data_IF_343816001062
#
_entry.id   IF_343816001062
#
_cell.length_a   1.000
_cell.length_b   1.000
_cell.length_c   1.000
_cell.angle_alpha   90.00
_cell.angle_beta   90.00
_cell.angle_gamma   90.00
#
_symmetry.space_group_name_H-M   'P 1'
#
loop_
_entity.id
_entity.type
_entity.pdbx_description
1 polymer ?
#
# COMPACT_ATOMS: atom_id res chain seq x y z
N UNK A 1 10.76 16.17 -35.92
CA UNK A 1 9.21 16.34 -35.24
C UNK A 1 8.52 15.31 -33.67
N UNK A 2 9.22 15.13 -33.02
CA UNK A 2 8.83 14.40 -31.94
C UNK A 2 8.21 14.62 -30.87
N UNK A 3 8.31 15.81 -30.30
CA UNK A 3 8.16 16.51 -29.18
C UNK A 3 6.94 16.92 -28.68
N UNK A 4 5.46 16.78 -29.57
CA UNK A 4 4.20 16.69 -29.23
C UNK A 4 3.47 15.50 -28.56
N UNK A 5 3.83 14.57 -28.65
CA UNK A 5 3.54 13.44 -27.78
C UNK A 5 3.39 13.42 -26.52
N UNK A 6 4.82 13.43 -25.88
CA UNK A 6 5.59 13.48 -24.83
C UNK A 6 4.90 15.11 -23.83
N UNK A 7 5.17 16.02 -24.31
CA UNK A 7 4.07 17.47 -23.78
C UNK A 7 2.47 17.21 -23.50
N UNK A 8 2.04 16.75 -24.38
CA UNK A 8 0.73 16.55 -24.13
C UNK A 8 0.41 15.53 -23.13
N UNK A 9 1.50 14.39 -23.10
CA UNK A 9 1.08 13.17 -21.82
C UNK A 9 1.45 14.11 -20.27
N UNK A 10 2.75 14.75 -20.69
CA UNK A 10 3.04 15.73 -18.97
C UNK A 10 2.01 16.55 -18.81
N UNK A 11 1.31 17.67 -19.37
CA UNK A 11 0.04 18.49 -19.41
C UNK A 11 -1.02 17.53 -18.43
N UNK A 12 -1.55 16.09 -19.26
CA UNK A 12 -2.61 15.07 -18.84
C UNK A 12 -2.48 14.78 -17.32
N UNK A 13 -0.95 13.83 -17.41
CA UNK A 13 -0.50 13.79 -15.63
C UNK A 13 -0.68 14.72 -14.90
N UNK A 14 -0.03 16.21 -15.00
CA UNK A 14 -0.18 17.22 -14.34
C UNK A 14 -1.51 17.87 -13.82
N UNK A 15 -2.62 18.12 -14.77
CA UNK A 15 -3.88 18.12 -14.51
C UNK A 15 -4.57 16.80 -13.45
N UNK A 16 -4.67 15.83 -13.98
CA UNK A 16 -4.99 14.93 -13.37
C UNK A 16 -4.46 14.50 -12.02
N UNK A 17 -3.11 15.14 -11.62
CA UNK A 17 -2.81 15.20 -10.13
C UNK A 17 -3.85 16.50 -9.76
N UNK A 18 -3.53 17.42 -10.35
CA UNK A 18 -4.30 18.54 -9.82
C UNK A 18 -5.73 18.84 -9.31
N UNK A 19 -6.39 18.04 -10.57
CA UNK A 19 -8.35 17.70 -9.86
C UNK A 19 -7.98 16.41 -9.04
N UNK A 20 -7.68 15.77 -8.77
CA UNK A 20 -7.31 14.77 -7.85
C UNK A 20 -7.56 15.18 -6.61
N UNK A 21 -6.26 16.49 -6.38
CA UNK A 21 -5.89 17.22 -4.84
C UNK A 21 -6.97 17.87 -4.42
N UNK A 22 -7.57 18.55 -5.75
CA UNK A 22 -8.69 19.21 -5.84
C UNK A 22 -10.36 18.50 -5.06
N UNK A 23 -10.27 17.23 -5.45
CA UNK A 23 -11.15 16.39 -4.97
C UNK A 23 -11.05 16.35 -4.10
N UNK A 24 -10.05 15.54 -3.51
CA UNK A 24 -9.54 14.98 -2.25
C UNK A 24 -9.34 16.01 -1.06
N UNK A 25 -9.01 17.42 -1.37
CA UNK A 25 -9.65 18.07 -0.57
C UNK A 25 -10.65 19.06 -0.21
N UNK A 26 -11.94 19.05 -1.02
CA UNK A 26 -13.22 18.80 -1.41
C UNK A 26 -14.06 17.52 -0.21
N UNK A 27 -13.50 16.96 -0.53
CA UNK A 27 -13.93 15.50 0.26
C UNK A 27 -13.52 15.55 1.53
N UNK A 28 -12.26 16.17 2.01
CA UNK A 28 -11.85 16.13 3.29
C UNK A 28 -12.82 17.64 4.15
N UNK A 29 -13.28 18.46 3.36
CA UNK A 29 -14.12 19.30 3.94
C UNK A 29 -15.33 18.53 3.86
N UNK A 30 -15.74 17.98 3.24
CA UNK A 30 -17.42 17.67 3.39
C UNK A 30 -17.07 16.70 4.78
N UNK A 31 -16.53 15.66 5.10
CA UNK A 31 -15.99 15.00 6.38
C UNK A 31 -15.80 15.97 7.45
N UNK A 32 -15.30 16.49 7.55
CA UNK A 32 -14.51 17.35 9.21
C UNK A 32 -15.62 18.44 9.01
N UNK A 33 -16.64 18.59 8.06
CA UNK A 33 -17.68 19.88 8.77
C UNK A 33 -18.86 18.66 8.80
N UNK A 34 -18.77 17.20 9.15
CA UNK A 34 -19.98 16.47 9.28
C UNK A 34 -20.73 15.98 8.36
N UNK A 35 -20.73 16.10 6.64
CA UNK A 35 -21.55 15.78 5.87
C UNK A 35 -20.99 14.76 5.43
N UNK A 36 -21.14 13.48 5.80
CA UNK A 36 -20.19 12.32 5.86
C UNK A 36 -21.06 11.50 4.33
N UNK A 37 -22.19 11.77 4.34
CA UNK A 37 -22.93 10.95 3.24
C UNK A 37 -22.47 12.05 1.81
N UNK A 38 -22.19 13.11 1.87
CA UNK A 38 -21.94 13.95 0.54
C UNK A 38 -20.56 13.31 0.54
N UNK A 39 -19.83 13.34 1.32
CA UNK A 39 -18.26 13.01 1.30
C UNK A 39 -18.08 11.74 0.57
N UNK A 40 -18.68 10.61 0.83
CA UNK A 40 -19.16 9.40 0.15
C UNK A 40 -19.14 9.23 -1.39
N UNK A 41 -20.52 9.87 -1.27
CA UNK A 41 -21.05 10.30 -2.65
C UNK A 41 -19.69 10.71 -3.56
N UNK A 42 -19.54 11.49 -3.11
CA UNK A 42 -18.09 12.36 -4.16
C UNK A 42 -16.82 11.56 -4.23
N UNK A 43 -16.90 10.27 -2.96
CA UNK A 43 -15.43 9.58 -2.97
C UNK A 43 -16.14 8.46 -4.22
N UNK A 44 -17.25 7.83 -4.12
CA UNK A 44 -18.15 6.98 -5.43
C UNK A 44 -17.63 7.34 -6.68
N UNK A 45 -17.97 8.58 -6.78
CA UNK A 45 -18.31 9.48 -8.26
C UNK A 45 -16.71 9.58 -8.80
N UNK A 46 -15.82 9.79 -7.69
CA UNK A 46 -14.50 9.73 -8.61
C UNK A 46 -13.92 8.54 -8.42
N UNK A 47 -14.01 7.15 -7.60
CA UNK A 47 -14.14 5.97 -8.03
C UNK A 47 -14.74 5.44 -9.33
N UNK A 48 -15.46 5.80 -9.32
CA UNK A 48 -16.11 5.62 -10.80
C UNK A 48 -16.05 6.04 -12.19
N UNK A 49 -15.39 7.22 -11.70
CA UNK A 49 -14.54 7.99 -13.11
C UNK A 49 -13.13 6.77 -13.22
N UNK A 50 -12.31 6.59 -12.37
CA UNK A 50 -10.97 6.17 -12.31
C UNK A 50 -11.03 4.52 -12.43
N UNK A 51 -11.96 3.70 -12.21
CA UNK A 51 -12.16 2.07 -12.14
C UNK A 51 -13.67 2.29 -13.10
N UNK A 52 -14.34 2.64 -13.08
CA UNK A 52 -15.87 2.87 -13.68
C UNK A 52 -16.51 2.17 -12.33
N UNK A 53 -16.30 1.91 -11.39
CA UNK A 53 -16.57 0.66 -9.74
C UNK A 53 -17.04 2.29 -9.04
N UNK A 54 -18.00 1.94 -7.67
CA UNK A 54 -17.49 2.53 -6.67
C UNK A 54 -16.84 2.02 -5.27
N UNK A 55 -16.82 2.55 -4.41
CA UNK A 55 -15.69 1.92 -3.17
C UNK A 55 -16.05 0.46 -2.78
N UNK A 56 -17.23 0.17 -3.05
CA UNK A 56 -17.65 -1.75 -3.04
C UNK A 56 -17.90 -2.46 -3.65
N UNK A 57 -17.83 -1.53 -5.01
CA UNK A 57 -17.46 -2.61 -6.14
C UNK A 57 -15.92 -2.93 -6.36
N UNK A 58 -15.03 -2.06 -6.20
CA UNK A 58 -13.60 -1.85 -6.16
C UNK A 58 -13.15 -3.13 -4.52
N UNK A 59 -13.47 -2.96 -3.52
CA UNK A 59 -13.15 -3.72 -2.52
C UNK A 59 -12.98 -5.33 -3.09
N UNK A 60 -14.73 -4.95 -3.71
CA UNK A 60 -15.13 -6.87 -3.63
C UNK A 60 -14.19 -7.61 -4.72
N UNK A 61 -13.13 -6.66 -5.81
CA UNK A 61 -12.19 -7.40 -6.84
C UNK A 61 -11.25 -7.93 -6.19
N UNK A 62 -10.58 -8.69 -6.51
CA UNK A 62 -8.99 -8.66 -6.61
C UNK A 62 -8.42 -7.59 -6.89
N UNK A 63 -7.10 -7.80 -7.00
CA UNK A 63 -5.95 -6.55 -7.36
C UNK A 63 -6.03 -6.62 -8.68
N UNK A 64 -5.59 -8.23 -9.15
CA UNK A 64 -5.47 -8.50 -10.71
C UNK A 64 -6.67 -7.81 -11.53
N UNK A 65 -7.99 -7.88 -10.80
CA UNK A 65 -9.15 -7.76 -12.07
C UNK A 65 -9.33 -5.86 -12.02
N UNK A 66 -9.05 -5.41 -10.64
CA UNK A 66 -8.80 -3.97 -10.65
C UNK A 66 -7.70 -3.41 -11.28
N UNK A 67 -6.96 -3.86 -11.41
CA UNK A 67 -5.80 -3.43 -12.20
C UNK A 67 -6.00 -3.76 -13.61
N UNK A 68 -6.94 -4.26 -14.24
CA UNK A 68 -7.28 -4.95 -15.37
C UNK A 68 -8.26 -3.85 -15.71
N UNK A 69 -9.33 -3.32 -15.41
CA UNK A 69 -9.66 -1.77 -15.62
C UNK A 69 -9.17 -0.81 -15.30
N UNK A 70 -8.33 -0.45 -14.49
CA UNK A 70 -7.92 0.84 -14.58
C UNK A 70 -6.87 0.46 -15.66
N UNK A 71 -5.79 -0.29 -16.39
CA UNK A 71 -5.75 -0.52 -16.91
C UNK A 71 -6.03 -0.27 -18.31
N UNK A 72 -7.49 -0.47 -18.61
CA UNK A 72 -8.22 -0.43 -20.03
C UNK A 72 -8.29 0.91 -21.07
N UNK A 73 -7.87 0.66 -22.15
CA UNK A 73 -7.31 1.87 -22.46
C UNK A 73 -6.23 2.84 -22.91
N UNK A 74 -5.68 2.76 -21.31
CA UNK A 74 -4.46 3.55 -20.82
C UNK A 74 -3.00 3.18 -20.96
N UNK A 75 -2.06 4.12 -21.02
CA UNK A 75 -0.64 3.98 -21.01
C UNK A 75 -0.06 3.82 -19.46
N UNK A 76 0.88 2.62 -19.67
CA UNK A 76 1.42 1.98 -18.54
C UNK A 76 1.53 3.11 -17.19
N UNK A 77 1.82 4.67 -17.64
CA UNK A 77 2.30 5.38 -16.20
C UNK A 77 1.06 6.05 -16.04
N UNK A 78 0.33 6.17 -16.72
CA UNK A 78 -1.15 6.62 -16.29
C UNK A 78 -1.68 5.53 -15.67
N UNK A 79 -1.74 4.16 -15.72
CA UNK A 79 -2.30 3.41 -14.92
C UNK A 79 -1.93 3.73 -13.99
N UNK A 80 -0.18 3.60 -13.29
CA UNK A 80 0.21 3.64 -12.61
C UNK A 80 -0.56 5.15 -11.15
N UNK A 81 -0.47 6.34 -11.86
CA UNK A 81 -1.36 7.54 -11.35
C UNK A 81 -2.54 7.33 -11.15
N UNK A 82 -3.32 6.27 -11.82
CA UNK A 82 -4.82 5.86 -11.68
C UNK A 82 -4.95 5.00 -10.30
N UNK A 83 -3.99 4.12 -10.32
CA UNK A 83 -4.19 3.58 -9.05
C UNK A 83 -3.58 3.85 -7.69
N UNK A 84 -3.08 4.63 -7.98
CA UNK A 84 -2.78 5.91 -6.95
C UNK A 84 -3.82 6.68 -6.47
N UNK A 85 -4.25 7.13 -7.34
CA UNK A 85 -5.28 8.19 -7.11
C UNK A 85 -6.55 7.42 -6.70
N UNK A 86 -7.26 5.83 -7.05
CA UNK A 86 -8.21 5.24 -5.97
C UNK A 86 -7.31 4.70 -4.80
N UNK A 87 -6.14 4.62 -4.35
CA UNK A 87 -5.75 4.67 -3.09
C UNK A 87 -6.22 5.58 -2.01
N UNK A 88 -5.63 7.05 -2.99
CA UNK A 88 -5.82 8.11 -1.54
C UNK A 88 -7.90 8.34 -1.35
N UNK A 89 -8.51 7.77 -2.88
CA UNK A 89 -10.45 8.19 -2.25
C UNK A 89 -10.66 6.93 -1.51
N UNK A 90 -9.88 5.50 -1.67
CA UNK A 90 -10.01 4.40 -0.63
C UNK A 90 -9.74 4.75 0.85
N UNK A 91 -8.67 5.31 0.96
CA UNK A 91 -7.98 5.90 2.19
C UNK A 91 -9.13 6.92 2.78
N UNK A 92 -9.51 8.04 1.88
CA UNK A 92 -11.03 9.10 2.35
C UNK A 92 -12.17 8.31 2.61
N UNK A 93 -12.32 7.07 1.88
CA UNK A 93 -13.76 6.35 2.25
C UNK A 93 -13.60 5.46 3.34
N UNK A 94 -12.31 4.72 4.15
CA UNK A 94 -12.18 3.96 5.01
C UNK A 94 -12.16 5.30 6.20
N UNK A 95 -11.47 6.57 6.08
CA UNK A 95 -11.69 7.67 7.12
C UNK A 95 -13.41 7.64 7.32
N UNK A 96 -13.64 7.99 6.20
CA UNK A 96 -15.35 8.17 6.70
C UNK A 96 -16.05 6.81 7.30
N UNK A 97 -15.86 6.14 6.67
CA UNK A 97 -16.65 4.94 7.76
C UNK A 97 -16.15 4.53 8.83
N UNK A 98 -14.73 4.99 9.65
CA UNK A 98 -14.55 5.02 10.65
C UNK A 98 -15.32 6.13 11.69
N UNK A 99 -16.02 7.63 10.76
CA UNK A 99 -16.02 8.25 11.67
C UNK A 99 -17.63 8.13 11.84
N UNK A 100 -18.30 6.80 10.97
CA UNK A 100 -19.52 7.00 11.16
C UNK A 100 -20.00 4.96 11.93
N UNK A 101 -18.81 4.72 12.14
CA UNK A 101 -18.78 3.34 13.46
C UNK A 101 -18.49 2.35 12.58
N UNK A 102 -18.53 2.26 11.14
CA UNK A 102 -18.49 1.44 10.55
C UNK A 102 -17.07 0.92 10.19
N UNK A 103 -16.30 0.34 11.53
CA UNK A 103 -15.34 -0.50 11.45
C UNK A 103 -14.13 -1.44 10.78
N UNK A 104 -15.64 -2.40 10.61
CA UNK A 104 -15.42 -3.68 9.61
C UNK A 104 -15.18 -3.44 8.04
N UNK A 105 -15.64 -2.62 7.59
CA UNK A 105 -15.90 -1.75 6.31
C UNK A 105 -14.67 -1.08 5.99
N UNK A 106 -14.42 -0.42 6.85
CA UNK A 106 -13.14 1.05 6.81
C UNK A 106 -12.17 -0.41 7.24
N UNK A 107 -11.87 -1.11 7.83
CA UNK A 107 -10.47 -2.28 7.92
C UNK A 107 -10.38 -2.67 6.01
N UNK A 108 -11.71 -3.00 5.51
CA UNK A 108 -11.53 -4.30 4.22
C UNK A 108 -11.18 -2.97 3.27
N UNK A 109 -11.59 -1.65 3.30
CA UNK A 109 -11.42 -0.63 2.32
C UNK A 109 -10.07 -0.29 2.81
N UNK A 110 -9.63 -0.34 4.17
CA UNK A 110 -7.71 0.07 4.50
C UNK A 110 -6.80 -1.01 3.67
N UNK A 111 -7.27 -2.11 4.15
CA UNK A 111 -6.29 -3.37 3.12
C UNK A 111 -6.28 -3.41 1.90
N UNK A 112 -7.53 -3.26 1.10
CA UNK A 112 -7.57 -3.07 -0.01
C UNK A 112 -6.79 -1.89 -0.94
N UNK A 113 -6.53 -0.42 0.28
CA UNK A 113 -5.70 0.54 -0.48
C UNK A 113 -4.50 0.07 -0.12
N UNK A 114 -4.01 -0.75 0.82
CA UNK A 114 -2.43 -1.25 1.62
C UNK A 114 -2.00 -2.24 0.21
N UNK A 115 -2.99 -3.18 -0.23
CA UNK A 115 -2.08 -4.13 -1.21
C UNK A 115 -2.12 -3.54 -2.61
N UNK A 116 -2.60 -2.20 -3.29
CA UNK A 116 -2.74 -1.54 -4.32
C UNK A 116 -1.44 -1.19 -4.06
N UNK A 117 -1.25 -0.44 -3.18
CA UNK A 117 -0.19 0.60 -2.69
C UNK A 117 0.65 0.19 -2.74
N UNK A 118 1.56 -1.05 -1.90
CA UNK A 118 2.73 -2.21 -1.55
C UNK A 118 2.60 -2.38 -3.60
N UNK A 119 1.55 -2.83 -4.16
CA UNK A 119 2.00 -3.35 -5.70
C UNK A 119 2.35 -2.51 -6.52
N UNK A 120 1.95 -1.53 -6.55
CA UNK A 120 2.79 -0.40 -6.67
C UNK A 120 4.28 0.29 -6.50
N UNK A 121 4.17 -0.17 -5.27
CA UNK A 121 5.55 0.47 -4.65
C UNK A 121 6.59 -0.55 -5.25
N UNK A 122 6.03 -2.16 -4.98
CA UNK A 122 6.77 -2.87 -5.77
C UNK A 122 7.41 -2.83 -7.46
N UNK A 123 7.02 -2.01 -7.63
CA UNK A 123 7.29 -2.05 -9.06
C UNK A 123 7.97 -0.47 -9.79
N UNK A 124 7.54 0.56 -8.69
CA UNK A 124 8.40 2.11 -9.04
C UNK A 124 8.77 2.33 -7.69
N UNK A 125 9.75 4.02 -7.77
CA UNK A 125 10.36 4.33 -6.48
C UNK A 125 9.10 5.45 -6.40
N UNK A 126 9.04 5.45 -5.40
CA UNK A 126 7.96 6.38 -4.32
C UNK A 126 8.43 8.13 -4.68
N UNK A 127 9.67 7.93 -4.84
CA UNK A 127 10.21 9.66 -5.04
C UNK A 127 9.40 10.46 -5.82
N UNK A 128 8.59 10.08 -7.02
CA UNK A 128 8.01 10.67 -7.76
C UNK A 128 6.38 10.55 -7.35
N UNK A 129 6.09 9.91 -6.48
CA UNK A 129 4.35 9.87 -5.96
C UNK A 129 3.40 11.16 -5.65
N UNK A 130 2.46 11.71 -6.00
CA UNK A 130 1.78 12.74 -5.70
C UNK A 130 1.94 12.95 -4.05
N UNK A 131 1.95 14.29 -3.43
CA UNK A 131 1.62 14.51 -2.50
C UNK A 131 0.53 13.83 -1.49
N UNK A 132 -0.82 13.63 -2.38
CA UNK A 132 -1.99 12.95 -2.08
C UNK A 132 -1.81 11.51 -1.68
N UNK A 133 -1.09 11.13 -2.12
CA UNK A 133 -0.32 9.37 -1.70
C UNK A 133 -0.27 9.44 -0.16
N UNK A 134 -0.88 8.25 0.27
CA UNK A 134 -0.98 7.77 1.98
C UNK A 134 0.67 7.19 1.79
N UNK A 135 1.28 7.30 3.31
CA UNK A 135 2.06 6.49 3.01
C UNK A 135 1.66 4.94 3.64
N UNK A 136 2.92 4.00 3.69
CA UNK A 136 2.47 2.99 3.62
C UNK A 136 1.97 3.09 5.18
N UNK A 137 3.20 3.45 6.59
CA UNK A 137 2.46 3.37 7.99
C UNK A 137 1.65 4.22 8.14
N UNK A 138 1.02 5.09 7.18
CA UNK A 138 -0.42 6.05 7.48
C UNK A 138 -1.62 4.85 7.74
N UNK A 139 -1.57 3.88 6.55
CA UNK A 139 -2.61 3.01 6.56
C UNK A 139 -2.43 1.84 7.82
N UNK A 140 -0.76 1.23 7.67
CA UNK A 140 -0.54 -0.01 8.85
C UNK A 140 -1.11 1.07 10.16
N UNK A 141 -1.17 1.98 10.03
CA UNK A 141 -1.42 2.51 11.88
C UNK A 141 -2.84 2.46 11.79
N UNK A 142 -3.58 2.83 10.91
CA UNK A 142 -5.04 2.71 10.99
C UNK A 142 -5.22 1.15 10.90
N UNK A 143 -5.04 0.28 10.71
CA UNK A 143 -5.00 -1.26 10.61
C UNK A 143 -4.34 -2.02 12.22
N UNK A 144 -3.96 -0.95 12.84
CA UNK A 144 -3.17 -1.80 13.99
C UNK A 144 -4.04 -2.52 15.09
N UNK A 145 -5.36 -2.32 15.07
CA UNK A 145 -6.80 -2.83 15.88
C UNK A 145 -6.59 -4.31 16.14
N UNK A 146 -6.47 -4.80 14.64
CA UNK A 146 -6.17 -6.11 14.59
C UNK A 146 -5.44 -7.28 13.58
N UNK A 147 -5.27 -8.17 14.33
CA UNK A 147 -4.34 -8.94 13.14
C UNK A 147 -4.13 -8.37 11.93
N UNK A 148 -3.27 -8.67 11.28
CA UNK A 148 -2.82 -7.99 10.07
C UNK A 148 -2.91 -9.79 9.22
N UNK A 149 -4.00 -9.76 7.87
CA UNK A 149 -3.81 -10.95 7.28
C UNK A 149 -2.84 -11.49 6.35
N UNK A 150 -1.98 -12.78 7.08
CA UNK A 150 -1.11 -13.34 6.12
C UNK A 150 -0.45 -12.44 4.95
N UNK A 151 -0.92 -12.59 3.74
CA UNK A 151 -1.20 -12.09 2.67
C UNK A 151 -0.25 -10.28 2.91
N UNK A 152 -0.94 -9.91 3.36
CA UNK A 152 -0.80 -8.63 3.60
C UNK A 152 0.49 -8.09 4.75
N UNK A 153 1.06 -9.36 5.27
CA UNK A 153 2.24 -9.19 6.25
C UNK A 153 3.36 -9.70 5.20
N UNK A 154 3.17 -10.59 4.23
CA UNK A 154 3.79 -11.30 3.59
C UNK A 154 4.55 -10.04 2.61
N UNK A 155 3.63 -9.33 1.91
CA UNK A 155 3.70 -7.71 1.19
C UNK A 155 4.47 -6.99 2.20
N UNK A 156 3.89 -6.40 3.12
CA UNK A 156 4.61 -5.45 4.14
C UNK A 156 6.28 -6.12 4.26
N UNK A 157 6.15 -7.68 4.72
CA UNK A 157 7.79 -7.98 4.69
C UNK A 157 9.17 -7.24 3.11
N UNK A 158 8.15 -7.83 2.43
CA UNK A 158 8.57 -7.48 1.05
C UNK A 158 9.39 -5.90 1.21
N UNK A 159 8.50 -5.35 1.43
CA UNK A 159 8.46 -3.93 1.32
C UNK A 159 9.11 -3.48 1.78
N UNK A 160 9.38 -3.79 3.28
CA UNK A 160 10.21 -3.46 4.44
C UNK A 160 11.69 -3.70 4.23
N UNK A 161 11.77 -4.72 3.54
CA UNK A 161 13.52 -5.44 3.35
C UNK A 161 13.74 -4.53 2.03
N UNK A 162 12.80 -4.17 1.09
CA UNK A 162 13.41 -3.62 -0.35
C UNK A 162 13.73 -1.83 0.35
N UNK A 163 13.03 -1.44 1.02
CA UNK A 163 13.02 -0.27 1.67
C UNK A 163 14.21 0.21 2.71
N UNK A 164 14.68 -1.16 2.98
CA UNK A 164 15.87 -1.35 4.16
C UNK A 164 15.62 -0.88 5.75
N UNK A 165 13.98 -1.41 6.23
CA UNK A 165 13.16 -1.09 6.90
C UNK A 165 13.73 -2.80 7.94
N UNK A 166 14.79 -3.04 7.97
CA UNK A 166 14.94 -4.80 8.28
C UNK A 166 14.61 -5.15 9.38
N UNK A 167 14.49 -4.53 10.58
CA UNK A 167 13.38 -4.78 12.28
C UNK A 167 11.79 -4.97 11.75
N UNK A 168 11.14 -4.60 11.02
CA UNK A 168 9.96 -3.81 10.70
C UNK A 168 9.74 -5.08 9.59
N UNK A 169 10.49 -5.50 8.95
CA UNK A 169 10.76 -7.07 7.79
C UNK A 169 10.80 -8.54 8.69
N UNK A 170 11.33 -8.46 10.01
CA UNK A 170 11.53 -9.09 10.73
C UNK A 170 10.20 -9.22 11.83
N UNK A 171 10.03 -7.84 12.17
CA UNK A 171 8.52 -8.71 12.81
C UNK A 171 7.40 -8.92 12.23
N UNK A 172 7.10 -8.72 10.87
CA UNK A 172 6.71 -9.03 9.66
C UNK A 172 6.35 -10.60 9.43
N UNK A 173 8.13 -11.25 9.91
CA UNK A 173 8.13 -12.48 9.71
C UNK A 173 7.72 -12.95 10.66
N UNK A 174 7.93 -12.78 11.89
CA UNK A 174 7.58 -13.15 13.31
C UNK A 174 6.04 -13.43 13.34
N UNK A 175 5.16 -12.69 13.29
CA UNK A 175 4.07 -12.05 13.06
C UNK A 175 3.23 -13.73 11.83
N UNK A 176 4.33 -13.68 10.73
CA UNK A 176 3.62 -14.59 9.76
C UNK A 176 3.43 -15.86 10.27
N UNK A 177 4.67 -16.38 11.64
CA UNK A 177 5.44 -17.45 11.64
C UNK A 177 4.68 -18.04 12.98
N UNK A 178 3.78 -16.74 13.47
CA UNK A 178 2.68 -17.04 15.05
C UNK A 178 1.33 -17.38 14.30
N UNK A 179 0.91 -16.39 13.23
CA UNK A 179 -0.38 -16.83 12.20
C UNK A 179 -0.36 -18.48 12.00
N UNK A 180 0.77 -18.90 11.29
CA UNK A 180 0.40 -19.99 11.05
C UNK A 180 1.39 -21.03 11.16
N UNK A 181 1.80 -20.79 11.91
CA UNK A 181 2.77 -22.08 12.79
C UNK A 181 4.12 -21.89 11.97
N UNK A 182 5.27 -22.29 12.66
CA UNK A 182 7.08 -22.55 12.19
C UNK A 182 7.04 -23.74 11.88
N UNK A 183 6.34 -24.14 10.53
CA UNK A 183 6.58 -25.28 9.76
C UNK A 183 7.91 -25.26 9.11
N UNK A 184 8.43 -26.17 8.29
CA UNK A 184 9.52 -26.09 7.63
C UNK A 184 9.83 -25.46 6.38
N UNK A 185 8.56 -25.10 5.80
CA UNK A 185 8.45 -23.91 4.69
C UNK A 185 8.99 -22.67 5.10
N UNK A 186 8.19 -22.25 6.62
CA UNK A 186 8.00 -21.36 6.84
C UNK A 186 9.54 -20.76 7.29
N UNK A 187 10.17 -21.61 8.32
CA UNK A 187 11.35 -21.40 8.52
C UNK A 187 12.50 -21.72 7.42
N UNK A 188 12.24 -22.25 6.69
CA UNK A 188 13.18 -21.94 5.60
C UNK A 188 12.67 -20.65 4.60
N UNK A 189 11.76 -20.30 4.54
CA UNK A 189 11.36 -18.70 4.11
C UNK A 189 12.07 -17.43 4.55
N UNK A 190 12.08 -17.82 6.59
CA UNK A 190 12.88 -17.05 7.24
C UNK A 190 14.24 -17.37 6.90
N UNK A 191 14.89 -18.19 7.05
CA UNK A 191 16.04 -18.77 7.08
C UNK A 191 16.48 -17.64 5.62
N UNK A 192 16.13 -17.89 4.44
CA UNK A 192 16.37 -17.42 3.38
C UNK A 192 16.18 -15.54 3.41
N UNK A 193 15.11 -15.11 4.57
CA UNK A 193 16.09 -13.98 4.95
C UNK A 193 16.98 -13.48 5.10
N UNK A 194 17.39 -14.40 6.72
CA UNK A 194 18.77 -13.80 7.11
C UNK A 194 19.37 -13.62 6.19
N UNK A 195 20.11 -14.66 5.07
CA UNK A 195 21.13 -14.63 4.72
C UNK A 195 20.91 -13.88 3.69
N UNK A 196 19.82 -12.97 3.10
CA UNK A 196 19.66 -12.55 2.45
C UNK A 196 20.27 -11.03 3.05
N UNK A 197 20.18 -10.64 4.25
CA UNK A 197 20.17 -9.63 5.08
C UNK A 197 22.06 -9.37 5.41
N UNK A 198 22.48 -10.82 5.94
CA UNK A 198 23.52 -10.94 6.14
C UNK A 198 25.10 -10.83 4.56
N UNK A 199 24.63 -10.55 3.50
CA UNK A 199 24.60 -10.07 2.58
C UNK A 199 25.21 -8.78 2.25
N UNK A 200 24.05 -8.00 3.33
CA UNK A 200 24.39 -6.71 3.08
C UNK A 200 25.37 -5.94 3.93
N UNK A 201 25.86 -4.84 4.06
CA UNK A 201 26.46 -3.94 4.33
C UNK A 201 26.58 -3.72 6.12
N UNK A 202 27.66 -3.92 7.20
CA UNK A 202 27.09 -3.40 8.34
C UNK A 202 26.15 -2.20 8.45
N UNK A 203 26.76 -1.16 7.73
CA UNK A 203 26.70 0.12 8.15
C UNK A 203 24.61 -0.22 7.68
N UNK A 204 24.79 -0.55 6.29
CA UNK A 204 23.18 -0.96 6.29
C UNK A 204 22.34 -1.59 6.75
N UNK A 205 22.74 -2.94 7.77
CA UNK A 205 21.74 -3.55 8.74
C UNK A 205 21.76 -2.49 9.92
N UNK A 206 22.76 -1.70 10.19
CA UNK A 206 22.65 -0.72 11.17
C UNK A 206 20.99 0.68 10.90
N UNK A 207 21.48 1.16 10.41
CA UNK A 207 20.49 1.81 9.59
C UNK A 207 19.29 1.26 9.32
N UNK A 208 19.41 -0.01 8.99
CA UNK A 208 17.50 -0.60 8.94
C UNK A 208 17.31 -1.24 10.60
N UNK A 209 17.95 -1.21 11.53
CA UNK A 209 17.68 -1.62 13.09
C UNK A 209 17.46 -2.91 12.87
N UNK A 210 18.26 -3.54 12.63
CA UNK A 210 18.84 -4.88 12.79
C UNK A 210 20.22 -5.16 12.63
N UNK A 211 21.22 -5.23 13.54
CA UNK A 211 22.49 -5.37 13.04
C UNK A 211 23.16 -6.44 13.04
N UNK A 212 23.86 -6.56 12.86
CA UNK A 212 24.52 -8.27 12.11
C UNK A 212 24.44 -9.19 13.36
N UNK A 213 24.92 -8.98 14.78
CA UNK A 213 24.92 -9.77 15.18
C UNK A 213 23.61 -10.45 16.02
N UNK A 214 22.47 -9.35 15.81
CA UNK A 214 20.78 -9.51 15.34
C UNK A 214 20.57 -10.89 14.58
N UNK A 215 20.67 -10.28 13.21
CA UNK A 215 20.35 -10.60 12.34
C UNK A 215 21.34 -12.37 12.56
N UNK A 216 22.63 -12.66 13.04
CA UNK A 216 22.95 -13.85 13.07
C UNK A 216 22.30 -14.62 14.29
N UNK A 217 22.62 -13.85 15.33
CA UNK A 217 20.84 -14.54 16.22
C UNK A 217 19.76 -15.14 15.88
N UNK A 218 19.52 -14.36 15.18
CA UNK A 218 17.74 -15.19 14.28
C UNK A 218 18.25 -16.05 13.61
N UNK A 219 18.69 -15.59 12.53
CA UNK A 219 19.36 -17.17 11.48
C UNK A 219 19.43 -18.24 12.88
N UNK A 220 20.06 -18.40 13.63
CA UNK A 220 20.59 -19.44 14.26
C UNK A 220 19.63 -20.18 15.21
N UNK A 221 18.58 -18.76 15.51
CA UNK A 221 17.66 -19.51 16.04
C UNK A 221 16.57 -20.41 15.03
N UNK A 222 16.45 -20.14 14.23
CA UNK A 222 16.05 -20.77 12.98
C UNK A 222 16.41 -21.62 12.43
N UNK A 223 17.31 -21.96 12.50
CA UNK A 223 17.93 -23.43 12.46
C UNK A 223 18.27 -24.49 13.38
N UNK A 224 17.93 -24.23 14.57
CA UNK A 224 17.67 -24.80 15.58
C UNK A 224 15.98 -25.34 16.02
N UNK A 225 15.20 -24.91 14.89
CA UNK A 225 14.07 -25.51 14.76
C UNK A 225 13.82 -26.48 13.84
#
# INVERSE_FOLDING_TARGET
>A
MGLRPQMIRRDYIVRMIEEMGCALAQIRALRQSGRAEAARQMVDAECEKLAALGVTGIVGLSETELLARVCEGQYAQTVHLRTLAVVALLREAAEIACGEDRMEEAREIYLKALHLLLGVLSQDDPAGFPEFVPGVEAIVTALQDQPLPVQTLAMLMRHYEATGQFAKAEDALYLIMDAVGADREIIGFGRAFYERLLRRSDASLVAGNLPRDEAEQGLNELKMR
#
